data_IF_269453785743
#
_entry.id   IF_269453785743
#
_cell.length_a   1.000
_cell.length_b   1.000
_cell.length_c   1.000
_cell.angle_alpha   90.00
_cell.angle_beta   90.00
_cell.angle_gamma   90.00
#
_symmetry.space_group_name_H-M   'P 1'
#
loop_
_entity.id
_entity.type
_entity.pdbx_description
1 polymer ?
#
# COMPACT_ATOMS: atom_id res chain seq x y z
N UNK A 1 -21.19 -17.95 26.34
CA UNK A 1 -20.09 -16.49 25.58
C UNK A 1 -19.36 -16.96 24.50
N UNK A 2 -20.13 -16.69 22.78
CA UNK A 2 -19.88 -17.05 22.07
C UNK A 2 -18.49 -15.92 21.61
N UNK A 3 -17.29 -16.41 21.22
CA UNK A 3 -16.20 -15.48 21.17
C UNK A 3 -16.62 -15.41 19.48
N UNK A 4 -17.17 -14.57 18.94
CA UNK A 4 -17.03 -13.94 17.68
C UNK A 4 -15.89 -13.96 17.16
N UNK A 5 -14.82 -14.80 16.63
CA UNK A 5 -13.65 -14.73 16.31
C UNK A 5 -13.72 -13.57 14.84
N UNK A 6 -13.38 -12.01 15.69
CA UNK A 6 -13.14 -11.11 14.67
C UNK A 6 -11.97 -11.53 13.61
N UNK A 7 -12.56 -12.07 12.53
CA UNK A 7 -11.62 -12.13 11.40
C UNK A 7 -10.82 -10.54 11.46
N UNK A 8 -9.47 -10.39 11.56
CA UNK A 8 -8.83 -9.13 11.00
C UNK A 8 -8.92 -8.91 9.99
N UNK A 9 -9.71 -8.00 9.73
CA UNK A 9 -10.24 -7.75 8.07
C UNK A 9 -9.26 -6.72 7.62
N UNK A 10 -8.11 -7.49 6.92
CA UNK A 10 -6.81 -6.21 6.82
C UNK A 10 -7.12 -5.63 5.47
N UNK A 11 -6.88 -4.54 4.91
CA UNK A 11 -6.87 -3.68 3.93
C UNK A 11 -6.06 -3.82 3.14
N UNK A 12 -5.84 -3.99 2.07
CA UNK A 12 -4.59 -4.22 1.52
C UNK A 12 -4.86 -3.00 -0.05
N UNK A 13 -3.90 -2.01 -0.24
CA UNK A 13 -3.50 -1.47 -1.10
C UNK A 13 -2.56 -1.74 -2.64
N UNK A 14 -2.44 -1.27 -3.39
CA UNK A 14 -1.40 -1.53 -4.40
C UNK A 14 -1.16 -0.63 -5.37
N UNK A 15 0.17 -0.78 -5.60
CA UNK A 15 0.89 0.27 -6.34
C UNK A 15 1.99 -0.26 -6.74
N UNK A 16 2.06 0.16 -9.05
CA UNK A 16 2.76 -0.43 -9.44
C UNK A 16 4.28 -0.30 -9.04
N UNK A 17 5.35 -0.98 -9.69
CA UNK A 17 6.43 -0.86 -9.02
C UNK A 17 6.79 0.31 -10.20
N UNK A 18 6.62 -0.17 -11.81
CA UNK A 18 7.13 0.78 -12.68
C UNK A 18 6.83 2.16 -12.69
N UNK A 19 5.79 2.59 -12.00
CA UNK A 19 5.66 3.86 -11.37
C UNK A 19 6.45 4.58 -10.21
N UNK A 20 7.66 3.79 -10.13
CA UNK A 20 8.18 4.50 -8.18
C UNK A 20 9.28 5.19 -8.71
N UNK A 21 10.07 6.11 -7.93
CA UNK A 21 11.36 6.32 -8.18
C UNK A 21 12.16 5.34 -7.48
N UNK A 22 13.52 4.93 -8.04
CA UNK A 22 14.62 4.51 -7.46
C UNK A 22 14.73 3.17 -8.31
N UNK A 23 16.43 2.72 -8.23
CA UNK A 23 16.43 2.01 -9.54
C UNK A 23 16.88 0.08 -8.60
N UNK A 24 15.99 0.40 -7.44
CA UNK A 24 15.71 -1.68 -7.06
C UNK A 24 14.64 -1.51 -6.01
N UNK A 25 14.40 -2.50 -5.77
CA UNK A 25 13.23 -2.83 -5.11
C UNK A 25 13.00 -2.37 -3.49
N UNK A 26 14.52 -2.26 -3.40
CA UNK A 26 14.61 -1.77 -1.79
C UNK A 26 14.36 0.02 -1.87
N UNK A 27 14.97 0.34 -2.95
CA UNK A 27 14.61 2.07 -2.80
C UNK A 27 13.33 2.50 -3.46
N UNK A 28 13.00 1.64 -4.52
CA UNK A 28 11.20 1.71 -4.55
C UNK A 28 10.11 1.66 -3.19
N UNK A 29 10.54 0.67 -2.76
CA UNK A 29 9.88 0.43 -1.31
C UNK A 29 9.99 1.78 -0.10
N UNK A 30 11.11 2.56 -0.14
CA UNK A 30 11.52 3.41 1.16
C UNK A 30 11.03 4.36 0.07
N UNK A 31 10.95 4.80 -0.57
CA UNK A 31 10.70 6.06 -1.63
C UNK A 31 8.70 5.75 -1.01
N UNK A 32 8.32 4.89 -1.32
CA UNK A 32 6.54 4.34 -1.30
C UNK A 32 6.91 4.87 0.89
N UNK A 33 7.21 3.86 1.52
CA UNK A 33 7.28 4.27 2.83
C UNK A 33 7.18 5.75 3.11
N UNK A 34 8.32 6.22 2.68
CA UNK A 34 8.53 7.71 2.98
C UNK A 34 7.18 8.79 2.75
N UNK A 35 6.31 7.99 1.80
CA UNK A 35 5.08 9.28 1.27
C UNK A 35 4.00 8.86 2.07
N UNK A 36 4.28 7.34 2.59
CA UNK A 36 2.87 6.93 3.46
C UNK A 36 3.07 6.47 5.18
N UNK A 37 4.26 7.41 5.22
CA UNK A 37 4.91 6.95 6.72
C UNK A 37 3.99 7.66 8.21
N UNK A 38 3.15 8.75 7.38
CA UNK A 38 2.30 9.70 8.49
C UNK A 38 1.19 8.75 8.64
N UNK A 39 0.63 8.10 7.62
CA UNK A 39 -0.42 6.91 8.12
C UNK A 39 -0.36 6.25 8.53
N UNK A 40 -0.73 6.36 10.26
CA UNK A 40 -0.82 5.18 11.05
C UNK A 40 -0.97 3.99 10.92
N UNK A 41 -0.81 2.90 11.77
CA UNK A 41 -1.60 1.53 11.37
C UNK A 41 -1.38 0.51 10.17
N UNK A 42 -0.22 1.50 8.97
CA UNK A 42 0.69 0.04 8.57
C UNK A 42 1.23 -0.84 8.99
N UNK A 43 0.56 -2.28 8.75
CA UNK A 43 0.60 -3.87 9.08
C UNK A 43 1.88 -3.79 7.99
N UNK A 44 2.18 -3.92 6.88
CA UNK A 44 2.98 -4.76 6.26
C UNK A 44 3.20 -4.11 5.10
N UNK A 45 4.84 -3.62 4.34
CA UNK A 45 4.68 -3.47 3.03
C UNK A 45 5.28 -3.89 2.55
N UNK A 46 5.42 -4.99 1.41
CA UNK A 46 5.83 -5.81 0.42
C UNK A 46 5.80 -6.09 -1.00
N UNK A 47 6.86 -6.72 -1.33
CA UNK A 47 6.63 -6.21 -2.76
C UNK A 47 6.12 -7.86 -3.14
N UNK A 48 5.02 -7.50 -4.74
CA UNK A 48 4.68 -9.02 -4.75
C UNK A 48 4.62 -8.90 -6.51
N UNK A 49 3.65 -9.84 -6.75
CA UNK A 49 3.01 -9.97 -8.25
C UNK A 49 1.67 -10.29 -8.07
N UNK A 50 1.10 -9.06 -8.93
CA UNK A 50 -0.59 -9.75 -9.37
C UNK A 50 -0.46 -9.44 -10.82
N UNK A 51 -1.41 -10.83 -11.22
CA UNK A 51 -1.36 -11.18 -12.84
C UNK A 51 0.22 -10.56 -13.68
N UNK A 52 1.30 -10.82 -13.05
CA UNK A 52 2.55 -10.94 -13.76
C UNK A 52 2.79 -9.65 -13.63
N UNK A 53 1.91 -8.50 -12.86
CA UNK A 53 2.85 -6.55 -12.52
C UNK A 53 3.60 -7.29 -11.22
N UNK A 54 4.64 -6.23 -11.61
CA UNK A 54 5.08 -6.17 -10.32
C UNK A 54 4.91 -5.09 -9.34
N UNK A 55 4.27 -4.87 -8.08
CA UNK A 55 3.59 -4.28 -7.13
C UNK A 55 3.80 -4.22 -5.77
N UNK A 56 3.96 -2.80 -5.52
CA UNK A 56 4.12 -2.76 -3.94
C UNK A 56 2.94 -2.50 -3.32
N UNK A 57 2.92 -4.05 -2.14
CA UNK A 57 1.13 -4.04 -1.43
C UNK A 57 1.79 -3.68 -0.07
N UNK A 58 0.78 -2.56 0.28
CA UNK A 58 0.54 -1.93 1.75
C UNK A 58 -0.48 -2.46 2.51
N UNK A 59 -0.51 -3.00 3.56
CA UNK A 59 -1.56 -3.31 4.48
C UNK A 59 -1.46 -2.83 5.83
N UNK A 60 -3.28 -2.25 5.87
CA UNK A 60 -3.72 -1.38 6.78
C UNK A 60 -4.38 -2.58 7.53
N UNK A 61 -4.58 -2.26 9.06
CA UNK A 61 -5.57 -2.52 10.10
C UNK A 61 -6.93 -2.14 9.74
N UNK A 62 -7.22 -0.80 9.36
CA UNK A 62 -8.43 -0.45 8.97
C UNK A 62 -8.61 0.64 7.96
N UNK A 63 -9.83 0.20 7.24
CA UNK A 63 -10.30 1.12 5.99
C UNK A 63 -9.95 2.44 5.64
N UNK A 64 -10.29 3.19 6.90
CA UNK A 64 -9.89 4.52 6.75
C UNK A 64 -8.52 4.92 6.11
N UNK A 65 -7.52 4.00 6.80
CA UNK A 65 -5.87 4.67 6.47
C UNK A 65 -5.79 3.29 5.25
N UNK A 66 -6.14 2.80 4.91
CA UNK A 66 -6.16 2.55 3.45
C UNK A 66 -6.50 3.37 2.43
N UNK A 67 -7.90 4.34 2.63
CA UNK A 67 -8.76 4.80 1.53
C UNK A 67 -7.52 6.24 1.95
N UNK A 68 -7.14 6.87 2.96
CA UNK A 68 -6.56 8.15 2.93
C UNK A 68 -4.78 7.65 2.47
N UNK A 69 -4.15 6.68 2.32
CA UNK A 69 -3.59 6.26 1.81
C UNK A 69 -3.82 6.11 0.10
N UNK A 70 -4.51 5.68 -0.34
CA UNK A 70 -5.31 5.80 -1.69
C UNK A 70 -5.29 7.13 -2.30
N UNK A 71 -5.82 8.30 -1.13
CA UNK A 71 -5.74 9.52 -1.56
C UNK A 71 -4.42 10.39 -2.03
N UNK A 72 -3.61 10.06 -1.20
CA UNK A 72 -2.02 10.07 -1.12
C UNK A 72 -1.44 10.41 -2.67
N UNK A 73 -0.95 11.19 -3.00
CA UNK A 73 -0.14 11.30 -3.80
C UNK A 73 1.71 10.85 -4.25
N UNK A 74 1.83 10.12 -4.56
CA UNK A 74 3.07 9.42 -4.28
C UNK A 74 4.18 10.19 -5.15
N UNK A 75 3.93 10.37 -6.06
CA UNK A 75 4.43 11.08 -7.43
C UNK A 75 4.21 12.31 -7.43
N UNK A 76 4.95 13.42 -7.86
CA UNK A 76 5.00 15.36 -8.66
C UNK A 76 4.04 14.93 -9.75
N UNK A 77 4.25 13.75 -10.46
CA UNK A 77 3.70 13.76 -11.83
C UNK A 77 2.46 13.11 -11.67
N UNK A 78 1.30 13.85 -10.90
CA UNK A 78 -0.54 13.78 -11.11
C UNK A 78 -1.22 12.19 -10.49
N UNK A 79 -0.61 10.84 -11.38
CA UNK A 79 -1.58 10.24 -11.66
C UNK A 79 -0.96 8.90 -10.72
N UNK A 80 0.16 8.81 -10.10
CA UNK A 80 0.72 7.95 -9.48
C UNK A 80 0.26 7.53 -7.63
N UNK A 81 -0.70 7.01 -8.08
CA UNK A 81 -1.46 6.42 -6.50
C UNK A 81 -1.45 4.90 -6.57
N UNK A 82 -2.33 4.92 -5.24
CA UNK A 82 -2.20 3.46 -4.59
C UNK A 82 -3.71 3.45 -4.69
N UNK A 83 -4.31 2.05 -5.20
CA UNK A 83 -5.66 1.37 -5.08
C UNK A 83 -5.88 0.44 -5.10
N UNK A 84 -6.97 0.08 -4.53
CA UNK A 84 -8.15 -1.31 -3.72
C UNK A 84 -7.84 -2.15 -5.16
N UNK A 85 -7.73 -3.52 -5.11
CA UNK A 85 -8.23 -4.71 -5.36
C UNK A 85 -9.37 -4.51 -5.47
N UNK A 86 -10.36 -5.20 -6.74
CA UNK A 86 -11.76 -5.57 -6.28
C UNK A 86 -12.20 -6.97 -6.22
#
# INVERSE_FOLDING_TARGET
MHAQTNKTQHFSIFISQDSLSGDNIIAKKNFVYRKISDVLGLISLASTFIKGIKVIRAIYEMEVQAAETCAKKIADDNDIRFAKLE
#
